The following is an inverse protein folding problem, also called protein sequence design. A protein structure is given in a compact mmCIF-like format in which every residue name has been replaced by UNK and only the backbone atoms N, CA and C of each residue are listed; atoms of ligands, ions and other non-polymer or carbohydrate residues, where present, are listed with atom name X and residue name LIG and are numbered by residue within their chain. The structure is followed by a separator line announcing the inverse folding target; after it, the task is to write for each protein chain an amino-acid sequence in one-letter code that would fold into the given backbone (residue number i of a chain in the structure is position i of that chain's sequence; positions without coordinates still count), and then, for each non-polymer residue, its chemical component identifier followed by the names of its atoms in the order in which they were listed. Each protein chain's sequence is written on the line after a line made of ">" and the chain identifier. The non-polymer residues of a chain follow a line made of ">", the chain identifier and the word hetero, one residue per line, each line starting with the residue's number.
data_IF_159189997941
#
_entry.id   IF_159189997941
#
_cell.length_a   1.000
_cell.length_b   1.000
_cell.length_c   1.000
_cell.angle_alpha   90.00
_cell.angle_beta   90.00
_cell.angle_gamma   90.00
#
_symmetry.space_group_name_H-M   'P 1'
#
loop_
_entity.id
_entity.type
_entity.pdbx_description
1 polymer ?
#
# COMPACT_ATOMS: atom_id res chain seq x y z
N UNK A 1 -16.97 17.03 16.89
CA UNK A 1 -16.52 15.45 16.32
C UNK A 1 -15.89 14.56 16.82
N UNK A 2 -16.78 13.17 17.04
CA UNK A 2 -16.36 12.31 17.76
C UNK A 2 -15.26 11.60 17.37
N UNK A 3 -14.05 11.32 18.71
CA UNK A 3 -12.90 10.56 18.12
C UNK A 3 -13.39 9.07 17.76
N UNK A 4 -13.11 8.41 16.79
CA UNK A 4 -13.00 7.11 16.32
C UNK A 4 -11.12 6.05 16.09
N UNK A 5 -11.48 4.57 16.26
CA UNK A 5 -10.14 4.19 15.67
C UNK A 5 -10.08 4.51 14.44
N UNK A 6 -9.12 4.85 13.95
CA UNK A 6 -8.57 5.10 12.32
C UNK A 6 -7.83 4.12 11.65
N UNK A 7 -7.06 3.55 12.76
CA UNK A 7 -6.17 2.48 12.18
C UNK A 7 -5.54 1.76 13.67
N UNK A 8 -5.18 0.50 13.33
CA UNK A 8 -5.12 -0.98 14.16
C UNK A 8 -4.35 -1.94 13.54
N UNK A 9 -3.29 -2.40 14.45
CA UNK A 9 -2.50 -3.52 15.01
C UNK A 9 -3.23 -4.74 14.64
N UNK A 10 -2.51 -5.72 13.92
CA UNK A 10 -2.94 -7.24 13.64
C UNK A 10 -3.00 -7.74 15.08
N UNK A 11 -2.75 -7.65 16.49
CA UNK A 11 -3.14 -7.54 17.87
C UNK A 11 -4.49 -7.23 17.98
N UNK A 12 -4.54 -5.85 17.80
CA UNK A 12 -6.29 -5.39 17.88
C UNK A 12 -6.91 -5.85 17.56
N UNK A 13 -6.80 -5.49 16.37
CA UNK A 13 -8.23 -6.32 15.25
C UNK A 13 -8.16 -8.24 16.10
N UNK A 14 -7.42 -8.72 16.48
CA UNK A 14 -7.46 -10.11 16.74
C UNK A 14 -8.45 -10.47 18.29
N UNK A 15 -7.96 -9.52 18.98
CA UNK A 15 -8.75 -8.82 20.33
C UNK A 15 -10.28 -8.40 19.72
N UNK A 16 -10.43 -8.08 18.40
CA UNK A 16 -12.09 -7.53 18.18
C UNK A 16 -12.52 -6.37 17.85
N UNK A 17 -11.33 -5.33 17.97
CA UNK A 17 -11.17 -4.32 17.66
C UNK A 17 -11.08 -3.98 16.20
N UNK A 18 -12.06 -2.92 15.86
CA UNK A 18 -12.60 -2.08 14.25
C UNK A 18 -11.97 -0.81 14.08
N UNK A 19 -11.80 -0.40 13.24
CA UNK A 19 -11.71 0.97 12.51
C UNK A 19 -13.02 1.07 12.90
N UNK A 20 -13.40 2.80 13.10
CA UNK A 20 -14.61 3.37 13.08
C UNK A 20 -15.24 3.19 14.61
N UNK A 21 -14.88 2.34 15.09
CA UNK A 21 -15.10 2.08 16.86
C UNK A 21 -14.71 3.26 17.67
N UNK A 22 -15.47 4.08 18.70
CA UNK A 22 -15.10 5.11 19.61
C UNK A 22 -14.09 3.97 20.29
N UNK A 23 -13.77 5.18 20.96
CA UNK A 23 -12.16 4.40 22.05
C UNK A 23 -13.13 3.46 23.04
N UNK A 24 -14.48 4.48 23.99
CA UNK A 24 -15.01 3.26 24.66
C UNK A 24 -15.27 2.24 24.14
N UNK A 25 -16.01 2.17 22.82
CA UNK A 25 -16.13 1.13 22.13
C UNK A 25 -15.17 -0.15 22.13
N UNK A 26 -13.95 0.32 21.57
CA UNK A 26 -12.70 -0.40 21.67
C UNK A 26 -11.99 -1.03 22.82
N UNK A 27 -11.96 -0.33 23.71
CA UNK A 27 -11.69 -0.61 25.07
C UNK A 27 -12.31 -1.53 25.62
N UNK A 28 -13.64 -1.75 25.43
CA UNK A 28 -14.40 -3.36 26.06
C UNK A 28 -14.48 -4.19 25.32
N UNK A 29 -13.38 -4.21 24.38
CA UNK A 29 -13.05 -5.16 23.19
C UNK A 29 -11.52 -5.78 24.03
N UNK A 30 -10.57 -4.69 24.47
CA UNK A 30 -9.64 -4.84 24.70
C UNK A 30 -9.06 -3.92 26.05
N UNK A 31 -9.14 -4.27 26.94
CA UNK A 31 -8.68 -3.53 28.47
C UNK A 31 -7.67 -3.10 28.52
N UNK A 32 -6.30 -3.44 27.78
CA UNK A 32 -5.19 -3.19 26.99
C UNK A 32 -4.81 -2.26 26.42
N UNK A 33 -5.44 -1.83 25.69
CA UNK A 33 -5.63 -1.25 24.05
C UNK A 33 -5.01 -0.15 24.71
N UNK A 34 -3.74 0.16 23.73
CA UNK A 34 -2.43 1.81 23.82
C UNK A 34 -3.50 2.32 22.70
N UNK A 35 -4.16 3.51 22.99
CA UNK A 35 -4.88 4.11 22.18
C UNK A 35 -3.82 5.53 21.62
N UNK A 36 -3.20 5.84 20.51
CA UNK A 36 -2.75 6.95 20.61
C UNK A 36 -3.46 8.31 20.01
N UNK A 37 -3.00 9.71 19.81
CA UNK A 37 -3.27 10.66 19.05
C UNK A 37 -2.65 10.38 17.22
N UNK A 38 -3.79 10.60 16.72
CA UNK A 38 -3.30 11.32 15.52
C UNK A 38 -2.30 12.20 15.14
N UNK A 39 -1.05 11.93 14.57
CA UNK A 39 -0.13 13.19 14.43
C UNK A 39 0.24 13.18 13.18
N UNK A 40 -0.47 14.21 12.80
CA UNK A 40 -0.90 14.72 11.05
C UNK A 40 0.60 14.94 10.99
N UNK A 41 1.23 15.91 11.45
CA UNK A 41 2.79 16.31 10.98
C UNK A 41 3.69 15.44 10.72
N UNK A 42 3.35 14.16 11.36
CA UNK A 42 4.27 12.97 11.10
C UNK A 42 4.03 12.33 10.03
N UNK A 43 2.85 12.02 9.85
CA UNK A 43 1.96 11.55 8.54
C UNK A 43 2.43 12.27 7.18
N UNK A 44 2.38 13.90 7.37
CA UNK A 44 2.45 14.54 6.41
C UNK A 44 4.29 14.02 5.37
N UNK A 45 4.96 14.39 6.89
CA UNK A 45 6.41 13.93 6.48
C UNK A 45 6.40 12.51 6.04
N UNK A 46 6.12 12.00 6.11
CA UNK A 46 6.06 10.50 6.13
C UNK A 46 5.38 9.85 4.58
N UNK A 47 4.86 11.23 4.12
CA UNK A 47 4.20 11.12 2.45
C UNK A 47 4.77 11.49 2.13
N UNK A 48 5.88 12.49 1.97
CA UNK A 48 6.92 13.25 1.39
C UNK A 48 8.25 12.45 1.40
N UNK A 49 8.33 11.53 2.34
CA UNK A 49 9.76 10.31 2.17
C UNK A 49 9.27 9.66 1.57
N UNK A 50 7.47 9.20 0.87
CA UNK A 50 6.87 8.13 0.05
C UNK A 50 7.40 8.45 -1.06
N UNK A 51 6.56 9.97 -1.32
CA UNK A 51 7.01 10.74 -2.57
C UNK A 51 8.11 10.76 -3.25
N UNK A 52 9.15 11.30 -2.46
CA UNK A 52 10.76 11.74 -2.77
C UNK A 52 11.33 10.08 -3.29
N UNK A 53 10.86 8.99 -2.72
CA UNK A 53 11.23 7.89 -3.50
C UNK A 53 10.44 7.20 -4.85
N UNK A 54 9.34 7.40 -4.62
CA UNK A 54 8.75 7.17 -5.81
C UNK A 54 9.11 8.23 -6.99
N UNK A 55 9.29 8.99 -6.77
CA UNK A 55 10.13 10.55 -7.92
C UNK A 55 11.24 9.32 -8.27
N UNK A 56 11.88 8.79 -7.39
CA UNK A 56 13.24 8.49 -7.94
C UNK A 56 12.98 6.95 -9.06
N UNK A 57 11.85 6.40 -8.79
CA UNK A 57 11.31 5.26 -9.80
C UNK A 57 10.76 5.90 -11.17
N UNK A 58 10.24 6.51 -11.04
CA UNK A 58 9.87 7.40 -12.12
C UNK A 58 8.76 8.72 -12.35
N UNK A 59 9.14 9.36 -13.08
CA UNK A 59 8.37 10.93 -13.33
C UNK A 59 6.65 10.96 -13.02
N UNK A 60 6.44 10.25 -13.50
CA UNK A 60 4.89 9.53 -13.14
C UNK A 60 4.08 9.19 -11.92
N UNK A 61 4.50 10.18 -10.76
CA UNK A 61 3.53 9.55 -9.83
C UNK A 61 2.73 10.77 -9.63
N UNK A 62 1.47 10.15 -8.85
CA UNK A 62 0.22 10.10 -8.07
C UNK A 62 -0.16 10.27 -6.99
N UNK A 63 -0.28 10.97 -5.88
CA UNK A 63 -0.77 10.65 -4.52
C UNK A 63 -1.94 9.91 -4.35
N UNK A 64 -2.23 9.12 -4.52
CA UNK A 64 -3.42 8.99 -4.75
C UNK A 64 -4.51 8.24 -3.34
N UNK A 65 -3.78 7.86 -2.23
CA UNK A 65 -4.50 8.10 -0.49
C UNK A 65 -3.23 8.45 0.36
N UNK A 66 -3.78 8.40 2.00
CA UNK A 66 -2.99 8.88 2.66
C UNK A 66 -1.84 7.39 2.70
N UNK A 67 -0.74 7.65 2.61
CA UNK A 67 0.68 6.56 2.93
C UNK A 67 -0.06 5.95 1.74
N UNK A 68 -0.37 6.38 0.40
CA UNK A 68 -0.29 5.38 -0.97
C UNK A 68 -0.28 6.05 -2.07
N UNK A 69 0.61 5.74 -2.68
CA UNK A 69 0.87 6.16 -4.14
C UNK A 69 1.11 5.46 -5.33
N UNK A 70 0.71 5.67 -6.70
CA UNK A 70 0.49 5.18 -7.90
C UNK A 70 1.87 5.20 -8.78
N UNK A 71 2.74 4.57 -8.69
CA UNK A 71 4.00 5.12 -9.68
C UNK A 71 3.42 4.37 -11.35
N UNK A 72 3.85 5.17 -12.59
CA UNK A 72 3.84 4.62 -13.82
C UNK A 72 4.98 4.63 -14.60
N UNK A 73 4.85 3.76 -15.14
CA UNK A 73 6.25 2.77 -15.62
C UNK A 73 5.93 3.16 -17.15
N UNK A 74 6.24 4.12 -18.35
CA UNK A 74 6.53 4.22 -19.43
C UNK A 74 7.84 3.23 -20.36
N UNK A 75 6.83 1.98 -20.91
CA UNK A 75 7.45 0.57 -21.30
C UNK A 75 7.76 1.36 -23.08
N UNK A 76 9.25 1.45 -22.98
CA UNK A 76 9.90 1.61 -24.19
C UNK A 76 8.98 1.00 -25.20
N UNK A 77 8.89 1.82 -26.60
CA UNK A 77 7.89 1.53 -27.76
C UNK A 77 8.08 -0.45 -28.03
N UNK A 78 6.83 -0.44 -28.44
CA UNK A 78 6.16 -2.47 -28.77
C UNK A 78 7.44 -3.06 -29.69
N UNK A 79 8.37 -2.70 -30.14
CA UNK A 79 9.46 -3.44 -31.60
C UNK A 79 10.56 -4.15 -30.79
N UNK A 80 10.79 -3.76 -29.38
CA UNK A 80 11.99 -4.95 -28.74
C UNK A 80 11.87 -5.98 -27.62
N UNK A 81 10.59 -6.05 -27.39
CA UNK A 81 9.89 -6.55 -26.76
C UNK A 81 9.96 -8.08 -26.09
N UNK A 82 10.52 -9.31 -27.26
CA UNK A 82 9.92 -10.23 -26.94
C UNK A 82 11.33 -11.25 -26.27
N UNK A 83 12.43 -10.63 -25.71
CA UNK A 83 13.57 -11.19 -25.06
C UNK A 83 13.98 -9.97 -24.14
N UNK A 84 13.52 -8.40 -24.01
CA UNK A 84 13.99 -7.87 -23.03
C UNK A 84 12.68 -7.35 -22.00
N UNK A 85 12.11 -8.06 -22.27
CA UNK A 85 10.77 -8.33 -21.32
C UNK A 85 11.25 -8.91 -19.95
N UNK A 86 11.49 -10.22 -19.70
CA UNK A 86 12.11 -11.06 -18.45
C UNK A 86 13.37 -9.93 -17.66
N UNK A 87 13.78 -9.02 -18.41
CA UNK A 87 15.03 -8.36 -18.22
C UNK A 87 14.36 -7.19 -17.33
N UNK A 88 13.07 -6.69 -18.02
CA UNK A 88 12.77 -4.97 -17.03
C UNK A 88 11.90 -5.52 -16.26
N UNK A 89 11.18 -6.50 -15.82
CA UNK A 89 10.40 -7.04 -14.98
C UNK A 89 10.96 -7.15 -13.86
N UNK A 90 12.39 -8.04 -13.82
CA UNK A 90 13.02 -8.56 -12.45
C UNK A 90 13.74 -6.88 -12.08
N UNK A 91 14.31 -5.88 -12.73
CA UNK A 91 15.13 -5.13 -12.48
C UNK A 91 14.04 -4.27 -11.89
N UNK A 92 12.72 -4.14 -12.22
CA UNK A 92 12.14 -3.46 -11.66
C UNK A 92 11.80 -3.23 -10.26
N UNK A 93 11.11 -5.22 -9.96
CA UNK A 93 10.87 -5.68 -9.11
C UNK A 93 12.32 -5.41 -7.72
N UNK A 94 13.82 -5.61 -8.57
CA UNK A 94 14.60 -5.30 -7.92
C UNK A 94 15.08 -3.72 -7.28
N UNK A 95 14.13 -2.97 -7.97
CA UNK A 95 14.36 -1.31 -7.39
C UNK A 95 13.36 -1.04 -6.42
N UNK A 96 12.03 -1.70 -6.58
CA UNK A 96 11.47 -1.22 -5.83
C UNK A 96 11.41 -2.05 -4.43
N UNK A 97 12.01 -3.44 -4.19
CA UNK A 97 12.85 -4.00 -3.14
C UNK A 97 13.89 -3.45 -2.58
N UNK A 98 14.59 -2.57 -3.21
CA UNK A 98 15.78 -1.41 -2.44
C UNK A 98 15.04 -0.63 -2.39
N UNK A 99 13.39 0.36 -2.43
CA UNK A 99 12.94 1.04 -2.49
C UNK A 99 12.42 0.91 -1.01
N UNK A 100 11.80 -0.42 -0.88
CA UNK A 100 11.03 -0.83 0.57
C UNK A 100 12.10 -1.09 1.49
N UNK A 101 13.68 -1.46 1.11
CA UNK A 101 14.33 -1.99 2.28
C UNK A 101 14.72 -0.45 2.49
N UNK A 102 15.14 0.47 1.73
CA UNK A 102 15.09 2.03 2.04
C UNK A 102 14.16 2.49 2.95
N UNK A 103 12.75 2.16 2.91
CA UNK A 103 11.99 2.80 3.80
C UNK A 103 11.74 1.69 5.21
N UNK A 104 12.35 0.78 5.19
CA UNK A 104 12.51 -0.12 6.10
C UNK A 104 13.72 0.57 7.28
N UNK A 105 14.48 1.22 6.93
CA UNK A 105 15.54 1.46 7.61
C UNK A 105 15.43 3.26 8.09
N UNK A 106 13.97 3.78 7.94
CA UNK A 106 13.44 4.72 8.08
C UNK A 106 12.48 4.34 8.88
N UNK A 107 11.79 2.98 9.75
CA UNK A 107 11.41 2.22 10.25
C UNK A 107 9.46 2.46 9.69
N UNK A 108 9.70 2.31 8.04
CA UNK A 108 8.40 2.65 7.42
C UNK A 108 8.15 1.65 6.74
N UNK A 109 6.74 0.85 7.23
CA UNK A 109 6.99 -0.62 6.44
C UNK A 109 5.97 -0.21 5.27
N UNK A 110 6.58 -0.72 4.16
CA UNK A 110 5.81 -0.31 2.54
C UNK A 110 5.69 -1.82 2.24
N UNK A 111 5.01 -1.75 1.30
CA UNK A 111 4.28 -2.97 0.43
C UNK A 111 3.78 -2.52 -1.42
N UNK A 112 4.47 -3.10 -2.44
CA UNK A 112 4.17 -2.58 -3.81
C UNK A 112 3.54 -3.81 -4.62
N UNK A 113 2.53 -3.41 -5.23
CA UNK A 113 1.75 -4.04 -6.22
C UNK A 113 2.24 -3.50 -7.44
N UNK A 114 2.36 -4.32 -8.66
CA UNK A 114 2.48 -4.36 -9.73
C UNK A 114 1.51 -4.99 -10.79
N UNK A 115 0.78 -4.36 -11.59
CA UNK A 115 -0.06 -4.38 -12.47
C UNK A 115 -0.23 -3.50 -14.14
N UNK A 116 -1.25 -3.93 -14.56
CA UNK A 116 -1.40 -3.25 -15.97
C UNK A 116 -2.04 -2.34 -15.74
N UNK A 117 -3.40 -2.12 -14.64
CA UNK A 117 -3.68 -0.89 -14.35
C UNK A 117 -3.61 -0.27 -12.69
N UNK A 118 -4.07 0.79 -12.89
CA UNK A 118 -4.41 1.39 -10.98
C UNK A 118 -4.96 0.22 -10.06
N UNK A 119 -5.98 0.15 -10.31
CA UNK A 119 -6.66 -0.66 -9.01
C UNK A 119 -6.10 -2.17 -8.96
N UNK A 120 -5.80 -3.07 -9.91
CA UNK A 120 -5.35 -3.93 -9.49
C UNK A 120 -3.90 -4.15 -8.91
N UNK A 121 -2.85 -2.65 -9.39
CA UNK A 121 -1.87 -2.82 -8.63
C UNK A 121 -2.20 -2.59 -6.93
N UNK A 122 -3.03 -1.54 -7.10
CA UNK A 122 -3.22 -1.17 -5.25
C UNK A 122 -3.68 -2.42 -4.86
N UNK A 123 -4.97 -3.45 -5.59
CA UNK A 123 -5.11 -4.93 -4.59
C UNK A 123 -4.06 -5.78 -4.63
N UNK A 124 -3.07 -5.86 -5.71
CA UNK A 124 -1.79 -6.48 -5.48
C UNK A 124 -0.65 -5.66 -4.14
N UNK A 125 -1.01 -4.78 -4.00
CA UNK A 125 -0.15 -4.20 -3.26
C UNK A 125 -0.36 -4.66 -0.98
N UNK A 126 -1.91 -4.66 -1.65
CA UNK A 126 -2.48 -4.95 -0.07
C UNK A 126 -2.38 -6.80 0.39
N UNK A 127 -2.33 -7.92 -1.13
CA UNK A 127 -1.89 -8.80 -0.81
C UNK A 127 -0.50 -9.54 -0.73
N UNK A 128 0.64 -8.24 -1.05
CA UNK A 128 1.88 -8.10 -1.74
C UNK A 128 2.97 -8.15 -0.36
N UNK A 129 4.20 -9.23 -0.02
CA UNK A 129 4.57 -9.91 1.33
C UNK A 129 6.32 -9.65 0.21
N UNK A 130 7.16 -8.59 0.10
CA UNK A 130 6.22 -7.19 0.18
C UNK A 130 6.51 -6.96 -1.36
N UNK A 131 6.56 -8.22 -2.34
CA UNK A 131 6.12 -7.62 -3.50
C UNK A 131 5.36 -8.25 -4.44
N UNK A 132 4.26 -7.60 -4.95
CA UNK A 132 3.61 -8.93 -5.70
C UNK A 132 3.41 -8.07 -7.18
N UNK A 133 3.67 -8.92 -8.23
CA UNK A 133 3.07 -8.75 -9.55
C UNK A 133 1.72 -9.80 -10.05
N UNK A 134 0.88 -8.60 -10.87
CA UNK A 134 0.15 -9.31 -11.36
C UNK A 134 0.14 -9.23 -13.33
N UNK A 135 0.40 -10.30 -13.75
CA UNK A 135 0.52 -10.11 -15.06
C UNK A 135 -1.15 -11.06 -15.58
N UNK A 136 -2.23 -11.42 -15.19
CA UNK A 136 -2.87 -11.76 -15.67
C UNK A 136 -4.20 -11.04 -14.53
N UNK A 137 -4.40 -9.62 -14.88
CA UNK A 137 -5.52 -9.16 -13.61
C UNK A 137 -6.82 -9.84 -13.44
N UNK A 138 -7.53 -10.49 -14.36
CA UNK A 138 -8.73 -11.01 -14.72
C UNK A 138 -8.49 -12.76 -13.84
N UNK A 139 -8.04 -12.87 -13.78
CA UNK A 139 -7.08 -14.44 -12.96
C UNK A 139 -7.28 -14.32 -11.24
N UNK A 140 -6.63 -13.08 -11.33
CA UNK A 140 -6.44 -12.51 -10.08
C UNK A 140 -7.61 -11.97 -9.01
N UNK A 141 -8.39 -11.72 -10.08
CA UNK A 141 -9.90 -10.51 -9.72
C UNK A 141 -10.75 -11.86 -9.35
N UNK A 142 -10.76 -12.66 -9.74
CA UNK A 142 -11.73 -13.85 -10.53
C UNK A 142 -12.17 -14.32 -8.53
N UNK A 143 -11.06 -14.56 -7.78
CA UNK A 143 -11.96 -14.88 -6.43
C UNK A 143 -11.97 -14.09 -5.63
N UNK A 144 -11.99 -12.70 -6.07
CA UNK A 144 -11.78 -12.01 -4.77
C UNK A 144 -13.25 -11.41 -4.29
N UNK A 145 -14.08 -11.36 -3.59
CA UNK A 145 -15.04 -10.85 -3.12
C UNK A 145 -14.42 -9.34 -3.00
N UNK A 146 -16.07 -8.96 -3.87
CA UNK A 146 -16.69 -7.23 -4.66
C UNK A 146 -16.02 -6.33 -3.09
N UNK A 147 -15.73 -7.13 -2.25
CA UNK A 147 -15.64 -6.03 -0.71
C UNK A 147 -14.46 -5.30 -0.69
N UNK A 148 -13.82 -6.26 -1.33
CA UNK A 148 -12.13 -5.68 -1.21
C UNK A 148 -11.57 -4.37 -2.24
N UNK A 149 -12.99 -4.37 -3.07
CA UNK A 149 -13.17 -3.03 -3.46
C UNK A 149 -13.29 -1.98 -2.55
N UNK A 150 -13.91 -2.40 -1.79
CA UNK A 150 -14.13 -1.12 -0.32
C UNK A 150 -12.99 -0.87 0.60
N UNK A 151 -11.76 -1.26 0.22
CA UNK A 151 -10.53 -0.98 0.95
C UNK A 151 -10.41 0.44 1.01
N UNK A 152 -11.04 1.66 0.35
CA UNK A 152 -10.68 2.82 0.55
C UNK A 152 -11.91 3.28 1.94
N UNK A 153 -13.25 2.88 2.27
CA UNK A 153 -13.58 3.67 2.49
C UNK A 153 -13.20 4.23 4.36
N UNK A 154 -11.86 4.20 4.88
CA UNK A 154 -11.64 4.19 6.09
C UNK A 154 -10.58 5.36 5.76
N UNK A 155 -11.52 6.63 5.71
CA UNK A 155 -10.42 7.79 5.81
C UNK A 155 -10.71 8.98 7.04
#
# INVERSE_FOLDING_TARGET
>A
MKAVILQLNEAAENEGVRAGMTPSQALARCLHLVIKARARDCEHQLSDILLHHAFMLSPFVEATAPGVCTVQFMQSNRLTIIKEQRSLDCRLRQKLRHLIDSLARCNVIARAGIAQNPDASFLAAHRAEPVLEIKEAKKFLAPLPIETLAVDAIS
#
